data_IF_103317040070
#
_entry.id   IF_103317040070
#
_cell.length_a   1.000
_cell.length_b   1.000
_cell.length_c   1.000
_cell.angle_alpha   90.00
_cell.angle_beta   90.00
_cell.angle_gamma   90.00
#
_symmetry.space_group_name_H-M   'P 1'
#
loop_
_entity.id
_entity.type
_entity.pdbx_description
1 polymer ?
#
# COMPACT_ATOMS: atom_id res chain seq x y z
N UNK A 1 12.10 16.33 -14.89
CA UNK A 1 13.01 15.86 -16.42
C UNK A 1 13.32 17.76 -17.51
N UNK A 2 11.68 17.81 -17.58
CA UNK A 2 11.80 19.57 -17.94
C UNK A 2 11.77 20.84 -17.03
N UNK A 3 11.85 20.77 -15.86
CA UNK A 3 11.40 21.70 -14.88
C UNK A 3 13.82 21.84 -15.20
N UNK A 4 14.03 20.74 -14.82
CA UNK A 4 15.78 20.64 -14.92
C UNK A 4 16.30 21.10 -15.88
N UNK A 5 15.65 20.87 -17.22
CA UNK A 5 16.71 20.79 -18.35
C UNK A 5 15.92 22.76 -18.98
N UNK A 6 15.09 22.92 -18.98
CA UNK A 6 14.31 24.13 -19.64
C UNK A 6 14.47 25.22 -18.37
N UNK A 7 14.47 24.89 -17.00
CA UNK A 7 14.20 25.76 -16.02
C UNK A 7 13.26 27.27 -15.64
N UNK A 8 12.10 26.45 -16.86
CA UNK A 8 11.07 27.01 -16.97
C UNK A 8 9.88 27.27 -15.61
N UNK A 9 9.43 28.49 -15.32
CA UNK A 9 8.67 28.48 -14.04
C UNK A 9 7.48 27.52 -14.41
N UNK A 10 6.84 27.81 -15.54
CA UNK A 10 5.27 26.28 -15.68
C UNK A 10 6.04 24.84 -15.36
N UNK A 11 7.04 24.77 -16.24
CA UNK A 11 7.86 23.09 -15.45
C UNK A 11 7.97 23.12 -14.48
N UNK A 12 8.58 23.83 -13.45
CA UNK A 12 8.94 23.89 -12.12
C UNK A 12 7.78 23.71 -11.28
N UNK A 13 6.37 24.69 -11.72
CA UNK A 13 5.66 24.84 -10.96
C UNK A 13 4.56 23.55 -11.37
N UNK A 14 4.57 22.88 -12.24
CA UNK A 14 4.14 21.17 -12.93
C UNK A 14 4.92 20.53 -12.20
N UNK A 15 6.54 20.45 -12.25
CA UNK A 15 6.76 19.57 -11.72
C UNK A 15 6.51 19.65 -9.84
N UNK A 16 6.31 20.67 -9.11
CA UNK A 16 5.51 20.91 -8.02
C UNK A 16 4.52 19.93 -7.37
N UNK A 17 3.34 20.56 -8.41
CA UNK A 17 2.39 20.03 -8.08
C UNK A 17 1.61 18.75 -8.62
N UNK A 18 2.44 17.87 -9.39
CA UNK A 18 3.00 16.45 -9.58
C UNK A 18 3.88 15.64 -8.39
N UNK A 19 4.65 16.32 -7.66
CA UNK A 19 5.38 15.66 -6.57
C UNK A 19 4.52 15.78 -5.30
N UNK A 20 3.54 16.77 -5.44
CA UNK A 20 2.01 16.73 -3.95
C UNK A 20 1.50 15.62 -4.55
N UNK A 21 1.09 15.61 -5.92
CA UNK A 21 -0.19 14.94 -6.05
C UNK A 21 0.48 13.47 -6.09
N UNK A 22 1.67 13.06 -6.18
CA UNK A 22 2.14 11.72 -6.23
C UNK A 22 2.43 11.13 -5.04
N UNK A 23 2.83 12.00 -4.12
CA UNK A 23 2.28 11.83 -2.22
C UNK A 23 1.18 11.53 -1.53
N UNK A 24 0.19 12.02 -2.24
CA UNK A 24 -1.51 12.44 -1.97
C UNK A 24 -1.50 10.78 -2.18
N UNK A 25 -0.92 10.13 -3.99
CA UNK A 25 -1.35 9.32 -4.08
C UNK A 25 -0.78 7.73 -3.09
N UNK A 26 0.67 7.98 -2.92
CA UNK A 26 0.72 7.18 -1.49
C UNK A 26 2.49 7.73 -1.15
N UNK A 27 2.50 7.52 0.47
CA UNK A 27 3.50 8.15 0.90
C UNK A 27 4.85 7.48 0.19
N UNK A 28 5.03 6.55 -0.35
CA UNK A 28 5.74 5.40 -0.54
C UNK A 28 6.52 6.38 -2.01
N UNK A 29 6.01 7.76 -2.62
CA UNK A 29 6.44 8.76 -3.34
C UNK A 29 7.43 9.32 -2.92
N UNK A 30 7.92 9.38 -2.00
CA UNK A 30 8.90 10.12 -1.25
C UNK A 30 10.44 9.36 -1.80
N UNK A 31 10.57 8.09 -2.13
CA UNK A 31 11.52 7.80 -2.77
C UNK A 31 11.61 8.19 -4.31
N UNK A 32 10.68 7.80 -5.41
CA UNK A 32 10.65 8.74 -6.47
C UNK A 32 10.98 10.51 -6.11
N UNK A 33 10.67 10.80 -5.25
CA UNK A 33 11.24 12.27 -5.08
C UNK A 33 12.89 12.32 -4.27
N UNK A 34 13.37 12.18 -3.81
CA UNK A 34 14.64 11.32 -3.37
C UNK A 34 15.66 10.79 -4.49
N UNK A 35 15.29 9.82 -5.36
CA UNK A 35 15.63 9.64 -6.82
C UNK A 35 15.53 10.70 -7.60
N UNK A 36 14.88 11.86 -7.84
CA UNK A 36 14.68 12.59 -8.89
C UNK A 36 15.65 13.97 -7.91
N UNK A 37 15.74 13.81 -6.57
CA UNK A 37 16.77 14.89 -5.78
C UNK A 37 18.17 14.68 -6.08
N UNK A 38 18.38 13.28 -5.62
CA UNK A 38 19.87 12.75 -6.11
C UNK A 38 20.20 12.68 -7.63
N UNK A 39 19.46 12.55 -8.21
CA UNK A 39 19.65 12.63 -9.79
C UNK A 39 20.26 14.47 -10.18
N UNK A 40 19.29 14.98 -9.81
CA UNK A 40 19.50 16.64 -9.77
C UNK A 40 20.94 17.30 -9.30
N UNK A 41 21.15 16.53 -7.87
CA UNK A 41 22.56 16.57 -6.94
C UNK A 41 23.40 16.07 -7.41
N UNK A 42 23.37 15.21 -8.45
CA UNK A 42 24.44 14.04 -9.09
C UNK A 42 24.97 14.63 -10.46
N UNK A 43 23.65 15.41 -11.19
CA UNK A 43 24.29 15.37 -12.72
C UNK A 43 25.32 17.12 -12.94
N UNK A 44 25.71 16.51 -14.17
CA UNK A 44 27.17 17.74 -14.40
C UNK A 44 26.77 19.08 -14.37
N UNK A 45 25.46 19.42 -14.82
CA UNK A 45 24.18 20.67 -15.24
C UNK A 45 23.69 20.90 -13.56
N UNK A 46 24.48 20.42 -12.43
CA UNK A 46 23.48 20.64 -11.62
C UNK A 46 23.73 22.42 -10.69
N UNK A 47 24.65 23.17 -11.35
CA UNK A 47 25.03 24.07 -10.71
C UNK A 47 24.32 25.20 -11.38
N UNK A 48 24.15 25.07 -12.45
CA UNK A 48 23.07 25.87 -13.11
C UNK A 48 21.73 25.64 -12.88
N UNK A 49 21.08 24.35 -12.12
CA UNK A 49 19.74 24.47 -12.06
C UNK A 49 19.61 24.48 -10.45
N UNK A 50 20.58 24.55 -9.54
CA UNK A 50 19.99 25.38 -8.12
C UNK A 50 20.61 26.79 -7.86
N UNK A 51 20.81 27.35 -9.33
CA UNK A 51 20.98 29.12 -9.25
C UNK A 51 20.21 29.45 -9.90
N UNK A 52 19.43 28.71 -10.44
CA UNK A 52 18.01 29.44 -11.46
C UNK A 52 17.11 29.23 -10.52
N UNK A 53 15.76 29.63 -10.47
CA UNK A 53 14.40 29.88 -9.50
C UNK A 53 13.28 28.73 -10.01
N UNK A 54 13.82 27.39 -10.80
CA UNK A 54 13.07 26.25 -11.04
C UNK A 54 13.26 24.80 -9.73
N UNK A 55 14.02 25.12 -9.38
CA UNK A 55 14.09 23.82 -7.96
C UNK A 55 13.48 24.71 -7.00
N UNK A 56 13.70 26.23 -6.94
CA UNK A 56 12.52 26.79 -5.57
C UNK A 56 11.11 27.02 -5.52
N UNK A 57 10.84 27.39 -6.78
CA UNK A 57 9.59 27.28 -7.36
C UNK A 57 9.03 25.86 -7.46
N UNK A 58 9.76 24.96 -7.37
CA UNK A 58 9.02 23.36 -7.91
C UNK A 58 8.91 23.05 -5.93
N UNK A 59 9.82 23.75 -5.37
CA UNK A 59 9.74 23.29 -3.49
C UNK A 59 8.41 24.11 -3.15
N UNK A 60 8.56 24.85 -3.15
CA UNK A 60 7.24 26.43 -2.85
C UNK A 60 6.12 25.75 -3.64
N UNK A 61 5.50 25.52 -4.70
CA UNK A 61 4.45 25.06 -5.21
C UNK A 61 4.15 23.79 -4.70
N UNK A 62 5.18 22.84 -4.90
CA UNK A 62 4.47 21.28 -4.15
C UNK A 62 4.29 21.39 -2.58
N UNK A 63 5.44 22.41 -1.78
CA UNK A 63 4.79 22.54 -0.38
C UNK A 63 3.45 22.95 -0.35
N UNK A 64 3.16 24.52 -1.07
CA UNK A 64 1.87 24.82 -0.68
C UNK A 64 0.52 23.22 -1.04
N UNK A 65 0.79 23.01 -2.21
CA UNK A 65 -0.17 21.96 -2.40
C UNK A 65 -0.22 20.72 -1.45
N UNK A 66 0.86 20.21 -0.64
CA UNK A 66 0.88 19.44 -0.27
C UNK A 66 0.37 19.78 1.69
N UNK A 67 0.75 21.02 1.11
CA UNK A 67 0.06 21.57 3.02
C UNK A 67 -0.99 20.89 3.86
N UNK A 68 -2.20 21.07 3.27
CA UNK A 68 -3.09 20.79 3.79
C UNK A 68 -3.33 19.56 4.37
N UNK A 69 -2.48 18.39 3.64
CA UNK A 69 -2.50 17.15 4.11
C UNK A 69 -1.54 17.22 5.61
N UNK A 70 -0.51 18.12 5.56
CA UNK A 70 0.63 18.21 6.34
C UNK A 70 -0.20 18.73 8.06
N UNK A 71 -0.70 19.26 7.55
CA UNK A 71 -1.75 19.93 8.77
C UNK A 71 -2.80 18.93 9.19
N UNK A 72 -3.75 18.41 8.08
CA UNK A 72 -4.51 16.93 8.49
C UNK A 72 -3.22 15.96 9.43
N UNK A 73 -2.14 15.40 9.50
CA UNK A 73 -1.58 14.69 9.36
C UNK A 73 -0.55 15.38 11.10
N UNK A 74 -0.66 16.31 11.19
CA UNK A 74 -0.22 17.43 12.33
C UNK A 74 -1.70 16.70 13.66
N UNK A 75 -2.86 17.28 13.26
CA UNK A 75 -3.60 17.22 13.89
C UNK A 75 -4.07 16.01 14.25
N UNK A 76 -3.99 14.70 13.15
CA UNK A 76 -4.18 13.40 13.88
C UNK A 76 -2.79 12.36 14.45
N UNK A 77 -2.02 13.11 14.56
CA UNK A 77 -0.98 12.68 15.71
C UNK A 77 0.09 11.88 14.61
N UNK A 78 -0.09 11.94 13.37
CA UNK A 78 1.25 11.59 12.04
C UNK A 78 0.38 9.69 12.47
N UNK A 79 -0.99 9.46 12.60
CA UNK A 79 -1.74 8.41 12.58
C UNK A 79 -0.85 7.09 11.48
N UNK A 80 -0.88 7.22 10.17
CA UNK A 80 0.08 7.18 9.00
C UNK A 80 1.58 6.42 9.52
N UNK A 81 2.10 7.17 9.93
CA UNK A 81 3.76 7.06 9.90
C UNK A 81 3.58 5.66 11.10
N UNK A 82 3.23 6.14 12.19
CA UNK A 82 2.51 4.97 13.40
C UNK A 82 2.84 3.56 12.88
N UNK A 83 1.40 3.53 12.11
CA UNK A 83 0.97 2.49 11.72
C UNK A 83 2.72 1.66 10.65
N UNK A 84 3.23 2.73 9.91
CA UNK A 84 4.43 2.62 8.99
C UNK A 84 5.24 1.67 10.14
N UNK A 85 5.89 2.74 10.70
CA UNK A 85 6.42 2.27 11.94
C UNK A 85 6.71 0.95 13.13
N UNK A 86 5.35 0.38 13.16
CA UNK A 86 4.72 -0.85 13.63
C UNK A 86 4.58 -1.87 12.98
N UNK A 87 4.79 -1.68 11.61
CA UNK A 87 4.23 -2.94 10.41
C UNK A 87 5.99 -3.05 9.66
N UNK A 88 6.40 -1.92 9.58
CA UNK A 88 8.13 -1.81 8.82
C UNK A 88 9.35 -1.44 9.50
N UNK A 89 9.13 -0.92 10.94
CA UNK A 89 10.37 -0.76 11.92
C UNK A 89 10.86 -2.19 12.45
N UNK A 90 11.91 -1.79 13.47
CA UNK A 90 12.36 -2.67 14.43
C UNK A 90 12.59 -3.65 13.78
N UNK A 91 13.61 -4.05 12.68
CA UNK A 91 14.17 -5.26 12.00
C UNK A 91 15.38 -4.76 12.49
N UNK A 92 15.64 -6.39 12.64
CA UNK A 92 17.75 -6.39 12.77
C UNK A 92 18.47 -6.39 11.45
N UNK A 93 19.29 -5.47 11.69
CA UNK A 93 20.31 -5.05 10.43
C UNK A 93 20.34 -6.26 9.63
N UNK A 94 20.48 -7.43 9.90
CA UNK A 94 20.54 -8.61 9.19
C UNK A 94 19.28 -8.98 8.27
N UNK A 95 18.48 -8.85 9.09
CA UNK A 95 16.97 -8.77 8.46
C UNK A 95 16.21 -7.81 7.33
N UNK A 96 16.77 -6.32 7.81
CA UNK A 96 16.97 -5.44 7.28
C UNK A 96 17.77 -5.53 5.61
N UNK A 97 18.52 -6.48 5.68
CA UNK A 97 19.74 -6.86 4.40
C UNK A 97 19.00 -7.52 3.64
N UNK A 98 18.33 -8.96 4.17
CA UNK A 98 18.11 -9.76 3.53
C UNK A 98 16.72 -9.64 2.39
N UNK A 99 16.15 -8.33 3.53
CA UNK A 99 14.98 -7.82 3.05
C UNK A 99 14.98 -7.18 2.07
N UNK A 100 16.16 -5.70 1.44
CA UNK A 100 17.00 -5.88 0.55
C UNK A 100 17.52 -6.38 -0.29
N UNK A 101 18.16 -7.45 -0.21
CA UNK A 101 18.37 -8.44 -1.47
C UNK A 101 16.93 -9.09 -2.27
N UNK A 102 15.77 -9.02 -1.30
CA UNK A 102 14.09 -9.67 -1.59
C UNK A 102 13.82 -8.73 -2.65
N UNK A 103 13.76 -7.17 -2.12
CA UNK A 103 13.66 -5.94 -2.55
C UNK A 103 13.81 -6.32 -3.98
N UNK A 104 14.96 -6.61 -4.35
CA UNK A 104 16.10 -6.11 -5.45
C UNK A 104 15.69 -6.94 -6.33
N UNK A 105 15.55 -8.60 -5.72
CA UNK A 105 15.26 -9.53 -6.62
C UNK A 105 14.12 -9.28 -7.40
N UNK A 106 13.03 -9.28 -6.23
CA UNK A 106 11.34 -9.31 -6.33
C UNK A 106 11.49 -8.12 -7.30
N UNK A 107 11.92 -6.65 -6.85
CA UNK A 107 11.68 -6.12 -8.57
C UNK A 107 11.99 -5.84 -9.70
N UNK A 108 13.43 -6.94 -9.90
CA UNK A 108 13.18 -7.95 -11.25
C UNK A 108 12.47 -8.44 -11.77
N UNK A 109 11.88 -9.25 -10.70
CA UNK A 109 10.71 -10.72 -11.17
C UNK A 109 9.24 -9.67 -11.54
N UNK A 110 9.25 -8.28 -10.93
CA UNK A 110 8.17 -7.50 -11.05
C UNK A 110 8.21 -7.33 -12.72
N UNK A 111 9.29 -6.81 -13.15
CA UNK A 111 9.53 -6.65 -14.56
C UNK A 111 9.78 -7.69 -15.49
N UNK A 112 10.40 -8.73 -15.47
CA UNK A 112 10.80 -9.77 -15.72
C UNK A 112 10.54 -9.78 -17.21
N UNK A 113 8.66 -9.95 -17.25
CA UNK A 113 8.01 -10.08 -18.63
C UNK A 113 8.12 -9.27 -19.63
N UNK A 114 7.79 -7.68 -19.45
CA UNK A 114 7.87 -6.72 -19.82
C UNK A 114 9.34 -6.44 -20.59
N UNK A 115 10.63 -6.65 -19.84
CA UNK A 115 11.85 -6.80 -20.37
C UNK A 115 11.84 -8.20 -21.47
N UNK A 116 11.71 -8.79 -21.39
CA UNK A 116 11.35 -10.58 -22.62
C UNK A 116 10.82 -9.88 -23.63
N UNK A 117 9.62 -9.14 -23.43
CA UNK A 117 8.58 -9.08 -24.64
C UNK A 117 9.86 -7.54 -25.35
N UNK A 118 10.09 -6.70 -24.72
CA UNK A 118 10.77 -5.56 -25.32
C UNK A 118 11.80 -6.41 -25.88
N UNK A 119 13.27 -6.63 -25.24
CA UNK A 119 14.38 -7.56 -25.85
C UNK A 119 13.86 -8.84 -26.73
N UNK A 120 12.74 -9.66 -26.77
CA UNK A 120 12.34 -10.08 -28.19
C UNK A 120 11.84 -9.40 -29.28
N UNK A 121 11.24 -8.19 -29.45
CA UNK A 121 10.59 -7.52 -30.43
C UNK A 121 12.21 -6.47 -30.91
N UNK A 122 12.80 -5.41 -29.58
CA UNK A 122 13.53 -4.87 -30.06
C UNK A 122 15.20 -5.58 -30.33
N UNK A 123 15.65 -6.67 -30.07
CA UNK A 123 16.62 -7.57 -30.18
C UNK A 123 18.13 -6.00 -29.93
N UNK A 124 17.95 -5.89 -28.86
CA UNK A 124 19.01 -5.07 -28.68
C UNK A 124 20.55 -5.35 -28.84
N UNK A 125 21.56 -5.06 -29.19
CA UNK A 125 23.07 -5.26 -29.39
C UNK A 125 23.55 -5.23 -28.17
N UNK A 126 24.35 -5.46 -27.48
CA UNK A 126 24.91 -5.41 -26.39
C UNK A 126 25.59 -4.16 -26.04
N UNK A 127 25.63 -2.93 -27.04
CA UNK A 127 25.76 -1.68 -27.38
C UNK A 127 24.57 -0.66 -27.02
N UNK A 128 23.30 -1.01 -27.74
CA UNK A 128 22.05 -0.58 -26.70
C UNK A 128 21.74 -1.44 -25.64
N UNK A 129 21.59 -2.45 -25.08
CA UNK A 129 21.24 -2.68 -23.88
C UNK A 129 22.36 -1.62 -22.77
N UNK A 130 24.04 -1.65 -23.05
CA UNK A 130 24.73 -0.35 -22.25
C UNK A 130 24.09 0.73 -22.13
N UNK A 131 23.38 1.12 -23.45
CA UNK A 131 22.84 2.43 -23.35
C UNK A 131 22.01 2.63 -22.79
N UNK A 132 20.95 1.89 -23.10
CA UNK A 132 19.96 1.58 -22.51
C UNK A 132 19.82 1.28 -20.98
N UNK A 133 21.04 0.92 -19.86
CA UNK A 133 21.29 0.86 -18.58
C UNK A 133 22.57 1.95 -17.88
N UNK A 134 23.18 2.98 -19.13
CA UNK A 134 23.43 3.89 -18.90
C UNK A 134 23.79 4.64 -19.73
N UNK A 135 23.00 5.54 -20.29
CA UNK A 135 23.11 6.45 -21.57
C UNK A 135 23.92 7.71 -21.15
N UNK A 136 24.94 7.84 -22.70
CA UNK A 136 25.99 8.75 -23.10
C UNK A 136 25.14 10.24 -22.67
N UNK A 137 24.48 10.37 -23.50
CA UNK A 137 23.58 11.47 -23.22
C UNK A 137 23.07 12.70 -22.19
N UNK A 138 22.99 13.66 -21.82
CA UNK A 138 23.02 14.23 -20.90
C UNK A 138 22.09 14.32 -20.44
N UNK A 139 20.58 14.16 -21.32
CA UNK A 139 18.76 14.41 -21.10
C UNK A 139 18.85 12.88 -20.78
N UNK A 140 19.28 12.25 -21.24
CA UNK A 140 18.90 10.97 -20.86
C UNK A 140 19.30 10.33 -19.45
N UNK A 141 21.23 10.72 -19.20
CA UNK A 141 21.78 10.40 -17.81
C UNK A 141 20.86 10.96 -16.48
N UNK A 142 20.13 12.17 -17.13
CA UNK A 142 19.51 12.41 -15.46
C UNK A 142 18.49 11.79 -15.17
N UNK A 143 17.42 10.98 -16.40
CA UNK A 143 16.56 9.87 -16.35
C UNK A 143 16.96 8.60 -15.76
N UNK A 144 18.46 8.06 -16.26
CA UNK A 144 19.14 6.98 -15.65
C UNK A 144 19.32 7.14 -14.22
N UNK A 145 19.95 8.45 -14.00
CA UNK A 145 20.33 8.78 -12.15
C UNK A 145 19.13 8.29 -11.35
N UNK A 146 17.98 8.95 -12.25
CA UNK A 146 16.52 9.21 -11.50
C UNK A 146 15.86 7.62 -11.25
N UNK A 147 16.02 6.93 -12.12
CA UNK A 147 15.72 5.72 -12.32
C UNK A 147 16.24 4.61 -11.43
N UNK A 148 18.15 4.50 -11.35
CA UNK A 148 18.59 3.91 -10.67
C UNK A 148 18.47 4.29 -9.13
N UNK A 149 18.52 5.82 -8.72
CA UNK A 149 18.46 6.11 -7.20
C UNK A 149 16.88 5.74 -6.89
N UNK A 150 16.25 6.02 -7.76
CA UNK A 150 14.42 5.05 -7.18
C UNK A 150 14.68 4.24 -6.79
N UNK A 151 15.24 3.00 -7.97
CA UNK A 151 15.16 1.40 -7.13
C UNK A 151 16.47 1.54 -5.86
N UNK A 152 17.32 1.87 -6.14
CA UNK A 152 18.64 1.14 -5.51
C UNK A 152 19.09 1.99 -4.20
N UNK A 153 18.53 3.56 -4.00
CA UNK A 153 18.59 3.77 -2.99
C UNK A 153 17.96 3.46 -1.16
N UNK A 154 16.50 2.84 -1.51
CA UNK A 154 15.53 1.93 -0.24
C UNK A 154 16.80 1.48 -0.03
N UNK A 155 17.01 0.11 -1.04
CA UNK A 155 18.27 -0.89 -0.82
C UNK A 155 19.34 -0.33 0.28
N UNK A 156 19.92 0.67 -0.18
CA UNK A 156 20.65 1.20 0.97
C UNK A 156 20.65 1.60 2.04
N UNK A 157 19.37 2.34 1.99
CA UNK A 157 18.58 3.17 3.74
C UNK A 157 18.51 2.33 4.39
N UNK A 158 17.60 0.84 3.74
CA UNK A 158 17.01 0.45 4.63
C UNK A 158 17.89 -0.16 5.74
N UNK A 159 18.77 -1.19 5.62
CA UNK A 159 19.77 -1.83 6.66
C UNK A 159 20.03 -0.70 7.46
N UNK A 160 20.37 0.90 7.39
CA UNK A 160 20.91 2.13 7.84
C UNK A 160 19.50 2.66 8.88
N UNK A 161 18.54 2.53 8.45
CA UNK A 161 17.62 2.95 9.19
C UNK A 161 16.61 1.81 9.78
N UNK A 162 17.08 0.35 9.91
CA UNK A 162 16.10 -0.63 10.48
C UNK A 162 14.97 -0.82 10.15
N UNK A 163 14.67 -0.58 9.08
CA UNK A 163 13.40 -0.67 7.88
C UNK A 163 13.17 -1.64 7.13
N UNK A 164 11.76 -2.27 7.38
CA UNK A 164 11.91 -3.85 6.27
C UNK A 164 11.53 -3.59 4.98
N UNK A 165 12.06 -4.11 4.34
CA UNK A 165 11.17 -3.81 2.48
C UNK A 165 10.34 -4.45 2.31
N UNK A 166 10.01 -4.64 0.84
CA UNK A 166 9.25 -5.43 -0.12
C UNK A 166 9.07 -4.78 -1.33
N UNK A 167 9.46 -5.58 -2.52
CA UNK A 167 9.72 -5.48 -3.89
C UNK A 167 8.65 -4.65 -4.21
N UNK A 168 7.05 -4.64 -3.91
CA UNK A 168 6.30 -3.57 -4.04
C UNK A 168 6.62 -2.10 -3.91
N UNK A 169 7.08 -2.20 -2.88
CA UNK A 169 8.28 -0.60 -3.02
C UNK A 169 9.01 0.05 -4.48
N UNK A 170 9.57 -0.85 -5.32
CA UNK A 170 10.00 -0.28 -6.68
C UNK A 170 9.09 0.22 -7.43
N UNK A 171 8.46 0.34 -7.36
CA UNK A 171 6.95 0.83 -8.07
C UNK A 171 7.07 2.37 -9.13
N UNK A 172 7.59 3.11 -8.01
CA UNK A 172 8.04 4.36 -8.95
C UNK A 172 8.86 4.18 -9.21
N UNK A 173 9.91 3.61 -9.20
CA UNK A 173 11.31 3.18 -10.22
C UNK A 173 10.38 2.86 -11.73
N UNK A 174 9.55 1.88 -11.66
CA UNK A 174 9.11 1.84 -12.99
C UNK A 174 8.78 2.72 -13.76
N UNK A 175 8.14 3.73 -13.65
CA UNK A 175 7.59 4.70 -14.50
C UNK A 175 8.45 5.39 -15.45
N UNK A 176 10.37 4.70 -15.03
CA UNK A 176 11.05 5.46 -15.83
C UNK A 176 11.60 4.38 -16.90
N UNK A 177 11.37 3.05 -16.15
CA UNK A 177 11.78 1.82 -17.14
C UNK A 177 11.53 1.93 -18.51
N UNK A 178 10.10 2.39 -19.20
CA UNK A 178 10.15 2.47 -20.55
C UNK A 178 11.20 3.57 -20.95
N UNK A 179 11.14 4.52 -20.29
CA UNK A 179 12.41 5.53 -20.65
C UNK A 179 13.75 5.11 -21.05
N UNK A 180 14.02 4.39 -20.20
CA UNK A 180 15.38 3.64 -20.07
C UNK A 180 15.61 2.56 -21.33
N UNK A 181 14.70 1.82 -21.37
CA UNK A 181 14.13 1.07 -22.24
C UNK A 181 14.00 1.47 -23.94
N UNK A 182 13.46 2.21 -24.51
CA UNK A 182 13.09 2.76 -25.75
C UNK A 182 13.22 4.14 -26.11
N UNK A 183 14.24 4.84 -25.43
CA UNK A 183 14.64 6.05 -25.82
C UNK A 183 16.21 6.11 -26.27
N UNK A 184 16.80 4.72 -26.20
CA UNK A 184 18.13 4.50 -27.27
C UNK A 184 18.09 4.77 -28.66
N UNK A 185 19.10 5.44 -29.29
CA UNK A 185 19.10 5.84 -30.21
C UNK A 185 19.46 4.50 -30.90
N UNK A 186 20.25 3.66 -30.28
CA UNK A 186 20.60 2.33 -30.88
C UNK A 186 19.63 1.23 -31.66
N UNK A 187 18.65 1.61 -30.86
CA UNK A 187 17.03 0.66 -31.30
C UNK A 187 16.24 1.27 -32.02
N UNK A 188 15.67 0.82 -33.43
CA UNK A 188 14.46 1.21 -33.91
C UNK A 188 13.43 -0.05 -33.82
N UNK A 189 12.49 1.06 -33.36
CA UNK A 189 11.56 0.38 -33.18
C UNK A 189 10.43 0.68 -34.24
N UNK A 190 9.87 -0.09 -35.10
CA UNK A 190 9.09 -0.52 -36.33
C UNK A 190 7.80 -0.25 -35.93
N UNK A 191 6.68 0.57 -36.69
CA UNK A 191 5.60 0.82 -36.21
C UNK A 191 4.97 -0.50 -36.37
N UNK A 192 5.27 -1.45 -36.86
CA UNK A 192 5.04 -3.61 -36.44
C UNK A 192 4.77 -4.17 -35.37
N UNK A 193 6.61 -3.08 -35.09
CA UNK A 193 7.08 -3.95 -33.77
C UNK A 193 6.09 -3.18 -32.37
N UNK A 194 5.77 -1.86 -32.52
CA UNK A 194 5.20 -1.31 -31.26
C UNK A 194 3.65 -1.75 -31.36
N UNK A 195 2.99 -2.17 -32.35
CA UNK A 195 2.05 -2.80 -32.67
C UNK A 195 1.65 -3.97 -31.74
N UNK A 196 2.36 -4.81 -32.36
CA UNK A 196 2.49 -6.18 -31.35
C UNK A 196 2.76 -6.26 -29.85
N UNK A 197 3.85 -5.36 -29.73
CA UNK A 197 4.15 -4.45 -28.27
C UNK A 197 2.40 -4.30 -27.32
N UNK A 198 1.96 -3.38 -28.10
CA UNK A 198 0.51 -2.96 -27.48
C UNK A 198 -0.49 -3.91 -27.56
N UNK A 199 -0.41 -4.85 -28.88
CA UNK A 199 -1.38 -5.78 -28.88
C UNK A 199 -0.78 -7.19 -27.97
N UNK A 200 0.23 -6.98 -27.42
CA UNK A 200 0.12 -8.18 -26.42
C UNK A 200 0.11 -7.63 -25.02
N UNK A 201 0.20 -6.41 -25.04
CA UNK A 201 -0.26 -5.66 -23.82
C UNK A 201 -1.65 -5.51 -23.16
N UNK A 202 -2.44 -5.40 -24.44
CA UNK A 202 -3.81 -5.55 -23.98
C UNK A 202 -4.34 -6.90 -24.29
N UNK A 203 -3.75 -7.62 -24.88
CA UNK A 203 -4.13 -9.45 -24.91
C UNK A 203 -4.07 -10.04 -23.49
N UNK A 204 -2.70 -9.32 -22.60
CA UNK A 204 -2.41 -10.15 -21.52
C UNK A 204 -2.95 -10.02 -20.55
N UNK A 205 -3.59 -8.98 -20.26
CA UNK A 205 -4.62 -8.73 -19.33
C UNK A 205 -5.81 -8.88 -19.53
N UNK A 206 -6.41 -9.68 -20.88
CA UNK A 206 -7.53 -10.28 -20.95
C UNK A 206 -7.20 -11.58 -21.10
N UNK A 207 -6.31 -12.02 -21.67
CA UNK A 207 -5.91 -13.55 -21.29
C UNK A 207 -5.74 -13.87 -19.60
N UNK A 208 -5.04 -13.21 -18.69
CA UNK A 208 -5.43 -13.37 -17.21
C UNK A 208 -6.53 -13.44 -16.76
N UNK A 209 -7.39 -12.13 -17.34
CA UNK A 209 -9.01 -12.59 -16.70
C UNK A 209 -9.66 -13.72 -17.38
N UNK A 210 -9.54 -14.19 -18.76
CA UNK A 210 -9.42 -15.12 -18.95
C UNK A 210 -9.42 -16.29 -18.15
N UNK A 211 -7.66 -16.54 -17.78
CA UNK A 211 -7.29 -17.74 -16.64
C UNK A 211 -7.64 -17.57 -15.43
N UNK A 212 -8.49 -16.35 -14.76
CA UNK A 212 -8.97 -15.94 -13.14
C UNK A 212 -9.82 -17.24 -12.91
N UNK A 213 -10.74 -18.11 -13.77
CA UNK A 213 -11.15 -18.85 -12.70
C UNK A 213 -10.14 -20.29 -12.00
N UNK A 214 -9.46 -20.88 -13.30
CA UNK A 214 -8.30 -21.43 -13.23
C UNK A 214 -7.19 -21.16 -11.99
N UNK A 215 -7.17 -19.49 -11.81
CA UNK A 215 -5.78 -19.06 -10.80
C UNK A 215 -6.65 -18.94 -9.79
N UNK A 216 -8.28 -19.15 -9.75
CA UNK A 216 -8.78 -18.38 -8.53
C UNK A 216 -8.66 -20.22 -7.82
N UNK A 217 -9.26 -21.45 -8.72
CA UNK A 217 -9.17 -22.79 -8.03
C UNK A 217 -8.03 -23.29 -7.42
N UNK A 218 -6.92 -22.94 -7.84
CA UNK A 218 -4.94 -22.74 -7.15
C UNK A 218 -4.85 -22.26 -5.63
N UNK A 219 -5.53 -20.47 -5.80
CA UNK A 219 -5.65 -19.90 -4.74
C UNK A 219 -6.72 -20.39 -3.27
N UNK A 220 -8.12 -20.59 -4.17
CA UNK A 220 -8.62 -21.38 -3.19
C UNK A 220 -8.11 -22.53 -2.33
N UNK A 221 -7.27 -23.24 -2.63
CA UNK A 221 -6.30 -24.04 -1.52
C UNK A 221 -5.39 -24.00 -1.39
N UNK A 222 -4.64 -22.89 -1.78
CA UNK A 222 -3.39 -22.31 -0.92
C UNK A 222 -3.79 -20.78 0.14
N UNK A 223 -4.56 -20.33 -0.61
CA UNK A 223 -5.17 -19.11 0.71
C UNK A 223 -6.42 -18.97 1.06
N UNK A 224 -6.73 -20.08 1.88
CA UNK A 224 -7.89 -20.80 2.96
C UNK A 224 -7.82 -19.60 3.78
N UNK A 225 -7.09 -18.83 3.96
CA UNK A 225 -7.06 -17.33 5.91
C UNK A 225 -7.46 -16.61 6.14
N UNK A 226 -7.89 -16.00 6.92
CA UNK A 226 -8.88 -14.95 7.43
C UNK A 226 -9.01 -13.91 6.42
N UNK A 227 -8.26 -13.59 5.61
CA UNK A 227 -8.05 -12.52 4.32
C UNK A 227 -9.57 -12.70 3.39
N UNK A 228 -9.92 -13.88 3.13
CA UNK A 228 -10.73 -14.31 2.15
C UNK A 228 -12.25 -14.59 3.13
N UNK A 229 -11.99 -14.24 4.14
CA UNK A 229 -13.38 -14.25 4.73
C UNK A 229 -14.24 -12.78 5.01
N UNK A 230 -14.13 -12.42 4.90
CA UNK A 230 -14.72 -10.52 5.62
C UNK A 230 -15.70 -10.23 4.70
N UNK A 231 -16.33 -10.23 3.75
CA UNK A 231 -17.34 -11.01 3.05
C UNK A 231 -18.43 -11.29 3.67
N UNK A 232 -18.25 -12.96 4.05
CA UNK A 232 -18.80 -14.12 4.74
C UNK A 232 -19.19 -13.98 6.29
N UNK A 233 -18.74 -12.97 6.57
CA UNK A 233 -18.46 -12.19 8.58
C UNK A 233 -19.49 -11.24 8.29
N UNK A 234 -19.62 -10.26 7.37
CA UNK A 234 -20.58 -9.29 7.70
C UNK A 234 -22.06 -9.82 8.12
N UNK A 235 -22.67 -10.87 7.28
CA UNK A 235 -23.96 -11.10 7.46
C UNK A 235 -23.87 -11.82 9.15
N UNK A 236 -23.21 -12.33 9.31
CA UNK A 236 -23.59 -13.49 10.85
C UNK A 236 -23.38 -11.78 11.99
N UNK A 237 -22.33 -10.53 12.05
CA UNK A 237 -21.63 -10.01 12.31
C UNK A 237 -23.05 -8.81 12.60
N UNK A 238 -23.72 -8.52 11.51
CA UNK A 238 -25.22 -7.58 11.34
C UNK A 238 -25.99 -8.40 12.33
N UNK A 239 -26.54 -9.39 12.04
CA UNK A 239 -27.48 -10.30 12.39
C UNK A 239 -27.22 -9.85 14.22
N UNK A 240 -25.99 -10.74 14.62
CA UNK A 240 -25.88 -10.75 16.05
C UNK A 240 -25.51 -9.04 16.77
N UNK A 241 -25.82 -8.30 15.47
CA UNK A 241 -25.68 -6.67 16.02
C UNK A 241 -27.06 -6.23 16.40
N UNK A 242 -27.80 -6.95 15.42
CA UNK A 242 -29.16 -6.85 15.49
C UNK A 242 -30.22 -7.34 16.82
N UNK A 243 -29.38 -8.36 16.81
CA UNK A 243 -29.98 -9.34 18.25
C UNK A 243 -29.81 -8.60 19.33
N UNK A 244 -28.56 -8.06 19.14
CA UNK A 244 -28.50 -7.12 20.52
C UNK A 244 -28.87 -5.56 20.44
N UNK A 245 -28.92 -4.44 20.13
CA UNK A 245 -29.85 -3.57 19.58
C UNK A 245 -29.90 -3.40 18.60
N UNK A 246 -30.94 -2.19 18.68
CA UNK A 246 -31.76 -1.46 17.07
C UNK A 246 -30.82 -0.46 17.07
N UNK A 247 -29.66 -0.28 17.71
CA UNK A 247 -29.08 1.20 17.43
C UNK A 247 -28.20 0.85 15.71
N UNK A 248 -27.85 1.52 15.22
CA UNK A 248 -26.87 1.74 14.15
C UNK A 248 -25.52 1.31 14.47
N UNK A 249 -24.92 0.09 13.47
CA UNK A 249 -23.64 -0.02 14.14
C UNK A 249 -22.97 0.77 13.71
N UNK A 250 -22.32 1.26 14.83
CA UNK A 250 -20.88 2.69 14.44
C UNK A 250 -19.40 2.37 14.29
N UNK A 251 -19.54 1.31 15.46
CA UNK A 251 -17.67 0.99 15.77
C UNK A 251 -17.47 -0.77 15.23
N UNK A 252 -16.35 -0.83 14.75
CA UNK A 252 -16.02 -2.25 14.87
C UNK A 252 -15.02 -2.30 14.82
N UNK A 253 -14.09 -3.78 15.63
CA UNK A 253 -12.97 -3.60 15.90
C UNK A 253 -12.49 -5.10 15.39
N UNK A 254 -11.29 -5.88 15.00
CA UNK A 254 -11.44 -7.08 14.90
C UNK A 254 -9.86 -7.29 14.56
N UNK A 255 -8.70 -8.98 14.29
CA UNK A 255 -7.50 -8.76 14.57
C UNK A 255 -7.08 -8.53 12.99
N UNK A 256 -6.07 -7.82 12.96
CA UNK A 256 -5.01 -7.76 11.42
C UNK A 256 -6.00 -7.23 9.92
N UNK A 257 -6.03 -7.57 8.96
CA UNK A 257 -6.52 -7.76 8.33
C UNK A 257 -8.54 -7.35 7.89
N UNK A 258 -9.02 -8.34 8.92
CA UNK A 258 -10.48 -8.38 9.32
C UNK A 258 -11.04 -6.70 10.00
N UNK A 259 -10.26 -6.13 10.68
CA UNK A 259 -10.51 -4.63 10.99
C UNK A 259 -11.19 -3.70 9.80
N UNK A 260 -10.35 -4.01 9.08
CA UNK A 260 -10.85 -2.83 7.91
C UNK A 260 -11.67 -3.60 6.44
N UNK A 261 -11.31 -5.12 6.61
CA UNK A 261 -12.20 -5.86 5.59
C UNK A 261 -13.64 -6.22 5.83
N UNK A 262 -13.95 -6.35 6.89
CA UNK A 262 -15.26 -6.67 7.16
C UNK A 262 -16.12 -5.62 7.19
N UNK A 263 -16.17 -4.30 7.91
CA UNK A 263 -16.69 -2.58 7.96
C UNK A 263 -17.09 -2.64 6.49
N UNK A 264 -16.25 -2.90 5.35
CA UNK A 264 -16.35 -2.95 4.28
C UNK A 264 -17.72 -3.27 3.88
N UNK A 265 -18.22 -4.59 4.02
CA UNK A 265 -19.36 -5.17 3.57
C UNK A 265 -20.30 -5.10 4.91
N UNK A 266 -20.23 -4.63 5.60
CA UNK A 266 -21.73 -4.02 6.79
C UNK A 266 -22.52 -2.86 6.27
N UNK A 267 -23.78 -3.20 6.50
CA UNK A 267 -24.51 -2.30 6.13
C UNK A 267 -24.52 -0.61 6.26
N UNK A 268 -24.06 -0.62 7.52
CA UNK A 268 -23.49 1.02 8.46
C UNK A 268 -22.28 1.37 8.03
N UNK A 269 -21.89 0.29 7.18
CA UNK A 269 -20.05 0.87 7.37
C UNK A 269 -19.51 1.60 8.38
N UNK A 270 -19.29 0.39 10.01
CA UNK A 270 -18.79 1.46 10.91
C UNK A 270 -17.28 2.05 11.23
N UNK A 271 -17.24 2.75 11.44
CA UNK A 271 -15.48 2.54 11.64
C UNK A 271 -14.63 1.63 12.26
N UNK A 272 -13.32 1.84 12.11
CA UNK A 272 -12.39 0.94 12.42
C UNK A 272 -12.02 1.59 13.42
N UNK A 273 -11.50 0.44 14.80
CA UNK A 273 -11.22 0.93 15.51
C UNK A 273 -10.31 -0.17 16.30
N UNK A 274 -8.78 -0.22 16.32
CA UNK A 274 -7.84 -1.56 17.01
C UNK A 274 -8.00 -1.72 18.25
N UNK A 275 -8.80 -1.62 19.27
CA UNK A 275 -9.46 -1.61 21.06
C UNK A 275 -8.78 -3.21 20.85
N UNK A 276 -8.83 -4.19 19.61
CA UNK A 276 -7.96 -5.75 19.92
C UNK A 276 -6.42 -6.18 19.63
N UNK A 277 -5.99 -4.92 19.00
CA UNK A 277 -4.89 -5.19 18.55
C UNK A 277 -3.53 -4.21 19.73
N UNK A 278 -4.36 -3.34 20.31
CA UNK A 278 -3.57 -2.59 21.36
C UNK A 278 -5.12 -2.02 22.36
N UNK A 279 -4.21 -2.02 23.29
CA UNK A 279 -5.28 -1.29 24.60
C UNK A 279 -6.26 0.45 24.42
N UNK A 280 -7.19 0.31 24.27
CA UNK A 280 -8.35 1.40 23.65
C UNK A 280 -7.59 2.55 24.66
N UNK A 281 -7.40 3.31 24.01
CA UNK A 281 -7.44 5.24 24.62
C UNK A 281 -8.80 5.84 25.29
N UNK A 282 -8.76 6.49 25.86
CA UNK A 282 -10.30 6.96 27.24
C UNK A 282 -11.33 7.47 25.70
N UNK A 283 -11.01 8.04 24.83
CA UNK A 283 -12.01 8.57 23.69
C UNK A 283 -12.61 7.46 23.44
N UNK A 284 -11.68 6.36 22.67
CA UNK A 284 -12.58 5.02 22.43
C UNK A 284 -13.27 4.16 23.51
N UNK A 285 -12.77 4.02 24.68
CA UNK A 285 -13.20 3.53 25.31
C UNK A 285 -15.33 4.40 25.55
N UNK A 286 -14.56 5.69 26.17
CA UNK A 286 -16.00 6.69 25.59
C UNK A 286 -16.75 6.36 24.56
N UNK A 287 -16.43 6.50 23.60
CA UNK A 287 -17.02 5.71 22.02
C UNK A 287 -17.63 4.61 21.87
N UNK A 288 -16.88 3.55 22.37
CA UNK A 288 -17.63 2.27 23.03
C UNK A 288 -19.00 2.22 23.73
N UNK A 289 -18.94 3.15 24.99
CA UNK A 289 -19.64 3.31 25.76
C UNK A 289 -20.97 4.14 25.09
N UNK A 290 -20.61 5.20 24.32
CA UNK A 290 -21.96 5.77 23.86
C UNK A 290 -22.82 5.03 22.59
N UNK A 291 -21.84 4.40 21.48
CA UNK A 291 -22.20 3.57 20.64
C UNK A 291 -21.88 2.11 20.30
N UNK A 292 -22.11 1.63 21.32
CA UNK A 292 -21.41 0.09 21.59
C UNK A 292 -20.07 -0.28 20.07
N UNK A 293 -20.09 -1.52 20.43
CA UNK A 293 -18.92 -2.06 19.23
C UNK A 293 -19.61 -3.39 18.69
N UNK A 294 -19.02 -3.65 17.70
CA UNK A 294 -18.63 -5.24 17.25
C UNK A 294 -17.22 -5.62 17.77
N UNK A 295 -17.43 -6.60 17.71
CA UNK A 295 -16.12 -7.66 17.74
C UNK A 295 -15.46 -8.60 16.91
N UNK A 296 -14.63 -9.07 16.24
CA UNK A 296 -14.50 -10.13 15.50
C UNK A 296 -13.58 -11.13 15.61
N UNK A 297 -13.11 -11.81 16.13
CA UNK A 297 -11.43 -12.57 16.83
C UNK A 297 -11.93 -13.92 15.84
N UNK A 298 -10.85 -14.61 14.94
CA UNK A 298 -10.50 -15.96 14.74
C UNK A 298 -10.46 -16.75 16.04
N UNK A 299 -10.74 -17.54 15.80
CA UNK A 299 -10.69 -18.51 16.88
C UNK A 299 -8.99 -19.28 17.49
N UNK A 300 -8.28 -19.23 16.23
CA UNK A 300 -6.67 -19.36 16.23
C UNK A 300 -5.86 -17.99 16.78
N UNK A 301 -6.83 -16.87 17.46
CA UNK A 301 -5.64 -15.77 17.66
C UNK A 301 -5.79 -15.32 19.02
N UNK A 302 -5.22 -16.00 20.48
CA UNK A 302 -5.89 -16.09 21.33
C UNK A 302 -5.67 -14.14 21.93
N UNK A 303 -4.98 -13.80 21.42
CA UNK A 303 -4.80 -12.53 22.35
C UNK A 303 -5.96 -11.57 21.57
N UNK A 304 -6.53 -11.96 20.38
CA UNK A 304 -7.57 -11.00 20.25
C UNK A 304 -8.98 -11.76 21.00
N UNK A 305 -9.27 -12.91 21.49
CA UNK A 305 -10.16 -13.38 22.38
C UNK A 305 -10.26 -12.64 23.76
N UNK A 306 -8.75 -13.00 24.05
CA UNK A 306 -8.77 -12.50 25.74
C UNK A 306 -9.29 -10.85 25.57
N UNK A 307 -8.25 -9.86 24.60
CA UNK A 307 -9.12 -9.13 24.58
C UNK A 307 -10.65 -8.44 24.22
N UNK A 308 -11.34 -9.60 23.57
CA UNK A 308 -12.80 -9.07 23.24
C UNK A 308 -13.49 -9.62 24.15
N UNK A 309 -13.05 -10.70 25.00
CA UNK A 309 -13.48 -11.07 25.94
C UNK A 309 -13.61 -10.27 27.22
N UNK A 310 -12.22 -9.36 27.61
CA UNK A 310 -12.40 -8.53 28.43
C UNK A 310 -12.91 -7.14 28.69
N UNK A 311 -13.26 -7.15 27.44
CA UNK A 311 -14.11 -5.93 26.39
C UNK A 311 -15.86 -6.06 26.93
N UNK A 312 -15.73 -7.45 26.05
CA UNK A 312 -17.66 -8.20 26.50
C UNK A 312 -17.71 -7.78 27.96
N UNK A 313 -16.83 -8.08 28.78
CA UNK A 313 -16.76 -7.99 30.59
C UNK A 313 -17.39 -6.93 31.02
N UNK A 314 -17.31 -5.87 30.36
CA UNK A 314 -17.38 -4.42 30.96
C UNK A 314 -18.82 -4.21 30.39
N UNK A 315 -20.29 -4.85 29.87
CA UNK A 315 -21.37 -5.09 29.50
C UNK A 315 -22.21 -6.07 29.83
N UNK A 316 -22.81 -6.25 30.94
CA UNK A 316 -23.74 -7.81 30.90
C UNK A 316 -24.91 -7.74 29.68
N UNK A 317 -24.81 -6.78 28.93
CA UNK A 317 -25.83 -6.73 28.21
C UNK A 317 -25.14 -7.56 27.08
N UNK A 318 -23.68 -7.65 26.77
CA UNK A 318 -22.97 -8.16 25.36
C UNK A 318 -23.00 -9.60 25.48
N UNK A 319 -23.55 -9.83 23.84
CA UNK A 319 -23.93 -10.79 23.52
C UNK A 319 -22.99 -11.67 22.19
N UNK A 320 -22.56 -12.89 22.36
CA UNK A 320 -21.54 -13.47 21.75
C UNK A 320 -22.00 -14.59 20.77
N UNK A 321 -21.50 -14.56 19.89
CA UNK A 321 -22.10 -15.77 18.81
C UNK A 321 -20.57 -16.50 18.31
N UNK A 322 -20.41 -18.00 18.58
CA UNK A 322 -19.46 -18.27 17.48
C UNK A 322 -20.09 -18.76 16.23
N UNK A 323 -19.33 -18.35 14.92
CA UNK A 323 -19.32 -19.01 13.69
C UNK A 323 -18.97 -19.66 13.35
N UNK A 324 -19.06 -20.80 12.00
CA UNK A 324 -17.84 -20.97 11.37
C UNK A 324 -18.32 -20.39 9.68
N UNK A 325 -17.67 -20.23 8.78
CA UNK A 325 -17.45 -19.88 7.93
C UNK A 325 -16.73 -20.70 6.63
N UNK A 326 -17.27 -21.09 5.57
CA UNK A 326 -16.38 -21.72 4.68
C UNK A 326 -16.70 -20.87 3.18
N UNK A 327 -15.54 -20.61 2.61
CA UNK A 327 -15.57 -20.17 1.11
C UNK A 327 -15.83 -20.58 0.46
N UNK A 328 -16.82 -20.64 -0.27
CA UNK A 328 -17.28 -21.18 -1.65
C UNK A 328 -16.59 -21.43 -3.12
N UNK A 329 -16.14 -21.75 -3.85
CA UNK A 329 -15.56 -21.51 -5.53
C UNK A 329 -15.73 -22.13 -6.33
N UNK A 330 -16.66 -22.17 -7.06
CA UNK A 330 -17.26 -23.23 -8.21
C UNK A 330 -17.75 -24.61 -7.51
N UNK A 331 -18.43 -24.52 -6.79
CA UNK A 331 -19.15 -25.56 -5.74
C UNK A 331 -18.04 -26.38 -4.97
N UNK A 332 -16.79 -26.08 -4.93
CA UNK A 332 -15.84 -26.52 -3.73
C UNK A 332 -15.63 -25.53 -2.75
N UNK A 333 -15.70 -26.50 -1.02
CA UNK A 333 -15.73 -25.65 -0.15
C UNK A 333 -13.76 -25.72 -0.10
N UNK A 334 -13.22 -24.42 0.20
CA UNK A 334 -12.43 -24.05 1.47
C UNK A 334 -12.16 -25.05 2.73
N UNK A 335 -11.47 -25.14 3.08
CA UNK A 335 -11.34 -25.11 5.02
C UNK A 335 -12.26 -24.22 5.71
N UNK A 336 -12.93 -24.73 6.58
CA UNK A 336 -13.56 -24.17 7.29
C UNK A 336 -12.77 -22.97 8.29
N UNK A 337 -13.25 -21.92 9.14
CA UNK A 337 -13.01 -21.50 10.15
C UNK A 337 -13.73 -20.81 10.79
N UNK A 338 -12.92 -20.91 12.21
CA UNK A 338 -14.12 -20.35 13.32
C UNK A 338 -14.05 -19.19 13.90
N UNK A 339 -15.18 -18.16 14.37
CA UNK A 339 -14.81 -17.08 14.74
C UNK A 339 -15.84 -16.80 15.77
N UNK A 340 -15.36 -16.09 16.93
CA UNK A 340 -16.32 -15.45 17.97
C UNK A 340 -16.36 -14.23 17.66
N UNK A 341 -17.55 -13.65 17.85
CA UNK A 341 -18.25 -12.39 17.21
C UNK A 341 -18.58 -12.14 18.86
N UNK A 342 -18.93 -10.94 19.08
CA UNK A 342 -19.26 -10.11 20.08
C UNK A 342 -19.56 -8.62 19.90
N UNK A 343 -21.16 -8.84 20.31
CA UNK A 343 -21.61 -7.31 20.08
C UNK A 343 -21.97 -6.76 21.48
N UNK A 344 -21.61 -5.76 21.93
CA UNK A 344 -21.35 -5.07 22.96
C UNK A 344 -22.82 -3.47 22.54
N UNK A 345 -23.95 -3.52 23.40
CA UNK A 345 -24.81 -2.40 23.14
C UNK A 345 -24.09 -1.15 23.53
N UNK A 346 -24.76 -0.03 22.83
CA UNK A 346 -24.81 1.31 23.54
C UNK A 346 -25.16 0.94 25.13
N UNK A 347 -24.16 1.50 25.96
CA UNK A 347 -24.85 2.14 27.49
C UNK A 347 -26.05 2.49 26.98
N UNK A 348 -27.64 1.95 27.53
CA UNK A 348 -28.23 2.98 27.64
C UNK A 348 -28.14 3.99 28.41
N UNK A 349 -28.45 5.47 28.37
CA UNK A 349 -28.52 6.23 28.72
C UNK A 349 -29.06 6.60 30.20
N UNK A 350 -28.21 6.12 31.62
CA UNK A 350 -28.49 5.41 32.69
C UNK A 350 -28.10 4.66 33.29
N UNK A 351 -27.34 3.65 32.60
CA UNK A 351 -26.52 2.84 33.54
C UNK A 351 -24.63 2.84 33.86
N UNK A 352 -24.29 3.44 34.87
CA UNK A 352 -23.34 3.84 35.29
C UNK A 352 -22.16 2.75 35.00
N UNK A 353 -21.02 2.60 34.44
CA UNK A 353 -19.85 1.75 34.25
C UNK A 353 -19.53 1.40 35.95
N UNK A 354 -19.33 0.02 36.17
CA UNK A 354 -18.58 -0.07 37.34
C UNK A 354 -17.30 0.04 37.35
N UNK A 355 -16.62 1.26 38.03
CA UNK A 355 -15.27 1.07 37.90
C UNK A 355 -14.49 0.10 38.80
N UNK A 356 -13.01 -0.25 38.24
CA UNK A 356 -12.61 -0.87 39.09
C UNK A 356 -11.32 -1.37 38.28
#
# INVERSE_FOLDING_TARGET
>A
MRSFETRRVRDAALAGLWAAAAMYGKYWSVVLLLGLATAALVHPGRADYFRSRAPWITMIVGGIAIAPHLIWLIANGFAPFSYAVAVHGQASVASALADSVDYLVGSIAYVCVPLLVVFAIARPTGKALADMAWPGAAERRLAAAAFWATLVLPALLAPLLAVRLTSLWSMSAWTLLPVMLLSSPLISVRRADAVRIVAIAVAFPLVMLALSPAIGLVMHEVRSGSEAHSSLLAGPVERLWRDTTDAPLQLFSSAAILVDGVPFYLHDHPNSIHVLERAATAQEDALIAKEGVALLCPMSAPSCLAAAEACAGRSSLSKRREVEVSRRYLGIAATAARYLIVAIPPAASGLTFIDR
#
